data_IF_354055559240
#
_entry.id   IF_354055559240
#
_cell.length_a   1.000
_cell.length_b   1.000
_cell.length_c   1.000
_cell.angle_alpha   90.00
_cell.angle_beta   90.00
_cell.angle_gamma   90.00
#
_symmetry.space_group_name_H-M   'P 1'
#
loop_
_entity.id
_entity.type
_entity.pdbx_description
1 polymer ?
#
# COMPACT_ATOMS: atom_id res chain seq x y z
N UNK A 1 22.44 0.10 2.01
CA UNK A 1 23.32 -0.80 3.05
C UNK A 1 22.98 -0.73 4.23
N UNK A 2 23.04 0.23 5.18
CA UNK A 2 22.23 0.02 6.07
C UNK A 2 20.86 -0.13 6.46
N UNK A 3 20.00 0.29 5.58
CA UNK A 3 18.44 0.19 5.50
C UNK A 3 18.06 -1.04 4.70
N UNK A 4 19.27 -1.42 4.10
CA UNK A 4 18.56 -2.90 3.34
C UNK A 4 18.85 -3.79 4.41
N UNK A 5 19.80 -4.07 5.68
CA UNK A 5 19.92 -4.71 6.34
C UNK A 5 19.07 -4.54 7.68
N UNK A 6 18.89 -3.17 7.82
CA UNK A 6 17.06 -3.07 8.49
C UNK A 6 15.93 -4.21 8.46
N UNK A 7 15.61 -3.69 7.17
CA UNK A 7 14.47 -4.10 6.49
C UNK A 7 14.90 -5.90 6.48
N UNK A 8 16.18 -6.81 6.15
CA UNK A 8 16.48 -8.25 6.37
C UNK A 8 16.08 -8.41 7.95
N UNK A 9 16.55 -7.99 8.86
CA UNK A 9 16.37 -7.93 10.12
C UNK A 9 15.42 -7.81 10.40
N UNK A 10 14.40 -6.73 10.31
CA UNK A 10 12.97 -7.15 10.27
C UNK A 10 12.19 -7.81 10.24
N UNK A 11 12.30 -8.41 8.80
CA UNK A 11 11.83 -9.46 7.89
C UNK A 11 12.11 -10.66 8.82
N UNK A 12 13.31 -11.08 9.25
CA UNK A 12 14.00 -12.17 9.82
C UNK A 12 12.99 -12.09 11.36
N UNK A 13 12.95 -11.15 11.59
CA UNK A 13 12.35 -10.93 12.98
C UNK A 13 10.71 -11.31 12.83
N UNK A 14 10.34 -10.67 12.06
CA UNK A 14 8.76 -11.13 11.65
C UNK A 14 8.70 -12.41 11.43
N UNK A 15 9.46 -13.69 10.39
CA UNK A 15 9.19 -14.79 10.34
C UNK A 15 9.69 -15.81 11.97
N UNK A 16 10.67 -15.00 12.90
CA UNK A 16 10.84 -15.74 14.03
C UNK A 16 9.66 -16.02 14.61
N UNK A 17 8.98 -14.67 15.02
CA UNK A 17 7.39 -14.16 15.34
C UNK A 17 6.65 -15.27 15.00
N UNK A 18 6.43 -15.22 13.52
CA UNK A 18 5.22 -15.87 13.18
C UNK A 18 4.42 -16.88 13.98
N UNK A 19 5.31 -17.77 14.39
CA UNK A 19 4.86 -18.90 15.37
C UNK A 19 4.10 -18.74 16.35
N UNK A 20 4.41 -17.87 16.87
CA UNK A 20 4.26 -17.10 18.29
C UNK A 20 2.97 -16.66 18.75
N UNK A 21 2.68 -16.03 16.96
CA UNK A 21 1.95 -14.45 17.31
C UNK A 21 0.69 -14.46 15.61
N UNK A 22 -0.41 -14.09 16.03
CA UNK A 22 -1.18 -14.31 14.99
C UNK A 22 -0.71 -13.18 13.65
N UNK A 23 -0.46 -12.07 13.82
CA UNK A 23 -0.02 -10.97 13.52
C UNK A 23 1.07 -11.15 12.40
N UNK A 24 2.09 -11.91 13.03
CA UNK A 24 3.15 -11.95 11.89
C UNK A 24 2.82 -13.49 10.94
N UNK A 25 2.37 -13.91 11.74
CA UNK A 25 1.83 -15.01 10.86
C UNK A 25 0.86 -15.06 9.53
N UNK A 26 -0.20 -13.69 9.65
CA UNK A 26 -0.97 -13.30 8.50
C UNK A 26 -0.16 -12.63 7.54
N UNK A 27 0.72 -11.49 8.14
CA UNK A 27 1.53 -10.90 7.23
C UNK A 27 2.79 -12.08 6.46
N UNK A 28 3.02 -12.86 6.71
CA UNK A 28 3.87 -13.70 6.39
C UNK A 28 3.06 -14.42 5.11
N UNK A 29 1.79 -15.03 5.27
CA UNK A 29 0.87 -15.63 4.55
C UNK A 29 0.39 -14.64 3.11
N UNK A 30 0.32 -13.48 3.70
CA UNK A 30 -0.01 -12.57 2.70
C UNK A 30 0.74 -11.85 1.57
N UNK A 31 2.12 -12.17 2.36
CA UNK A 31 3.27 -11.56 1.38
C UNK A 31 3.80 -12.55 0.30
N UNK A 32 3.40 -14.26 0.93
CA UNK A 32 4.02 -15.17 -0.06
C UNK A 32 2.71 -15.29 -1.24
N UNK A 33 1.74 -15.30 -0.95
CA UNK A 33 0.31 -15.19 -1.97
C UNK A 33 0.33 -14.05 -2.94
N UNK A 34 0.45 -12.55 -2.60
CA UNK A 34 0.88 -11.47 -3.12
C UNK A 34 0.56 -11.15 -4.62
N UNK A 35 2.24 -12.26 -5.16
CA UNK A 35 2.52 -12.24 -6.16
C UNK A 35 1.47 -13.27 -7.37
N UNK A 36 0.99 -13.96 -6.83
CA UNK A 36 -0.30 -14.57 -7.45
C UNK A 36 -1.18 -14.10 -7.82
N UNK A 37 -1.63 -13.67 -6.74
CA UNK A 37 -2.70 -12.43 -6.98
C UNK A 37 -2.72 -11.76 -7.45
N UNK A 38 -1.86 -10.90 -7.60
CA UNK A 38 -1.64 -9.98 -8.83
C UNK A 38 -1.73 -10.23 -10.01
N UNK A 39 -1.34 -11.49 -10.31
CA UNK A 39 -1.10 -12.32 -11.60
C UNK A 39 -2.16 -12.36 -12.09
N UNK A 40 -2.93 -12.90 -11.11
CA UNK A 40 -4.39 -13.22 -11.43
C UNK A 40 -5.67 -11.87 -11.73
N UNK A 41 -5.54 -10.95 -11.10
CA UNK A 41 -5.93 -10.10 -10.83
C UNK A 41 -5.36 -8.54 -11.78
N UNK A 42 -4.13 -8.07 -12.33
CA UNK A 42 -4.08 -7.51 -13.14
C UNK A 42 -4.39 -7.72 -14.17
N UNK A 43 -5.15 -6.97 -14.87
CA UNK A 43 -5.45 -6.79 -16.25
C UNK A 43 -4.74 -6.17 -17.09
N UNK A 44 -4.25 -6.57 -18.15
CA UNK A 44 -3.38 -6.38 -19.34
C UNK A 44 -4.01 -4.78 -19.94
N UNK A 45 -3.03 -4.22 -19.85
CA UNK A 45 -3.90 -2.90 -20.83
C UNK A 45 -4.51 -2.13 -20.11
N UNK A 46 -4.69 -2.16 -18.91
CA UNK A 46 -5.58 -1.26 -17.62
C UNK A 46 -4.04 -0.46 -16.77
N UNK A 47 -4.99 0.20 -16.90
CA UNK A 47 -3.90 1.57 -15.81
C UNK A 47 -4.49 1.55 -14.71
N UNK A 48 -3.51 1.42 -13.84
CA UNK A 48 -2.97 1.18 -12.17
C UNK A 48 -3.29 2.50 -11.14
N UNK A 49 -3.63 3.14 -10.33
CA UNK A 49 -3.63 4.47 -9.39
C UNK A 49 -3.14 3.16 -8.08
N UNK A 50 -2.26 3.31 -7.89
CA UNK A 50 -1.47 2.31 -6.65
C UNK A 50 -1.67 3.38 -5.49
N UNK A 51 -2.76 3.12 -4.19
CA UNK A 51 -2.54 3.39 -3.02
C UNK A 51 -1.84 2.57 -2.00
N UNK A 52 -0.93 3.22 -0.75
CA UNK A 52 -0.39 2.71 -0.44
C UNK A 52 -1.04 3.42 1.61
N UNK A 53 -1.57 2.13 1.95
CA UNK A 53 -1.35 2.88 3.31
C UNK A 53 -0.73 1.16 4.58
N UNK A 54 -0.10 1.65 5.63
CA UNK A 54 0.46 0.70 6.29
C UNK A 54 -0.69 0.20 7.05
N UNK A 55 -1.81 0.73 7.12
CA UNK A 55 -2.53 0.23 8.56
C UNK A 55 -3.90 0.88 8.13
N UNK A 56 -4.99 0.29 9.03
CA UNK A 56 -6.70 0.87 9.30
C UNK A 56 -6.58 2.22 9.38
N UNK A 57 -5.79 2.57 10.43
CA UNK A 57 -6.17 4.45 10.59
C UNK A 57 -5.90 4.76 9.41
N UNK A 58 -4.54 4.67 8.93
CA UNK A 58 -3.90 5.42 7.64
C UNK A 58 -4.82 5.38 6.74
N UNK A 59 -5.33 4.25 6.19
CA UNK A 59 -6.39 3.83 5.17
C UNK A 59 -7.85 4.42 5.51
N UNK A 60 -8.11 4.92 6.68
CA UNK A 60 -9.34 5.83 7.05
C UNK A 60 -9.03 7.68 6.91
N UNK A 61 -7.71 7.72 7.02
CA UNK A 61 -7.70 9.08 6.27
C UNK A 61 -7.02 9.35 4.50
N UNK A 62 -6.96 7.84 3.82
CA UNK A 62 -6.75 8.41 2.50
C UNK A 62 -8.07 7.53 1.69
N UNK A 63 -9.06 7.04 2.69
CA UNK A 63 -10.06 6.80 1.98
C UNK A 63 -10.81 7.71 1.15
N UNK A 64 -11.34 8.95 1.48
CA UNK A 64 -12.11 10.17 0.93
C UNK A 64 -11.04 10.31 -0.44
N UNK A 65 -10.36 10.63 -1.03
CA UNK A 65 -8.79 10.81 -1.78
C UNK A 65 -9.49 9.27 -2.79
N UNK A 66 -9.39 7.86 -2.81
CA UNK A 66 -9.47 6.84 -3.24
C UNK A 66 -10.96 6.92 -3.56
N UNK A 67 -12.21 7.38 -2.95
CA UNK A 67 -13.46 7.61 -3.23
C UNK A 67 -13.38 8.93 -3.95
N UNK A 68 -13.03 9.80 -4.38
CA UNK A 68 -13.17 11.13 -5.11
C UNK A 68 -12.35 10.51 -6.48
N UNK A 69 -11.41 9.47 -6.23
CA UNK A 69 -11.09 9.60 -7.33
C UNK A 69 -11.49 8.68 -8.46
N UNK A 70 -11.77 7.59 -7.58
CA UNK A 70 -12.98 6.22 -8.11
C UNK A 70 -14.14 6.94 -8.93
N UNK A 71 -14.77 8.13 -8.45
CA UNK A 71 -15.34 8.92 -8.94
C UNK A 71 -15.32 9.58 -10.07
N UNK A 72 -14.21 10.18 -9.87
CA UNK A 72 -13.71 11.64 -10.82
C UNK A 72 -13.05 10.69 -12.27
N UNK A 73 -12.15 9.31 -11.86
CA UNK A 73 -11.60 8.68 -13.04
C UNK A 73 -11.89 7.38 -12.92
N UNK A 74 -13.12 7.31 -13.78
CA UNK A 74 -13.35 5.42 -13.60
C UNK A 74 -12.88 5.03 -14.43
N UNK A 75 -12.24 5.49 -15.63
CA UNK A 75 -11.12 4.90 -16.42
C UNK A 75 -9.96 4.09 -15.69
N UNK A 76 -9.36 4.16 -14.36
CA UNK A 76 -8.56 3.56 -13.77
C UNK A 76 -9.19 3.29 -12.67
N UNK A 77 -8.27 2.02 -12.89
CA UNK A 77 -8.29 0.68 -12.01
C UNK A 77 -7.32 1.29 -10.49
N UNK A 78 -8.54 0.67 -9.25
CA UNK A 78 -7.53 1.26 -7.95
C UNK A 78 -7.01 -0.15 -7.64
N UNK A 79 -5.57 -0.08 -7.22
CA UNK A 79 -4.58 -0.91 -6.29
C UNK A 79 -4.94 -0.46 -5.26
N UNK A 80 -4.91 -0.75 -3.89
CA UNK A 80 -4.67 -0.57 -2.37
C UNK A 80 -4.30 -1.43 -2.13
N UNK A 81 -2.80 -1.15 -1.03
CA UNK A 81 -2.21 -2.48 -0.35
C UNK A 81 -1.87 -1.67 1.01
N UNK A 82 -1.77 -2.79 1.95
CA UNK A 82 -1.88 -2.74 3.51
C UNK A 82 -0.20 -3.50 3.68
N UNK A 83 0.17 -2.80 5.02
CA UNK A 83 1.26 -3.39 5.12
C UNK A 83 0.94 -4.52 6.35
N UNK A 84 0.17 -3.70 7.51
CA UNK A 84 -0.80 -4.01 8.61
C UNK A 84 -1.51 -5.13 8.07
N UNK A 85 -1.85 -6.52 8.69
CA UNK A 85 -2.89 -7.30 9.07
C UNK A 85 -4.52 -6.42 9.18
N UNK A 86 -3.93 -5.71 10.29
CA UNK A 86 -5.41 -4.87 10.81
C UNK A 86 -5.52 -3.91 9.89
N UNK A 87 -5.46 -3.50 9.03
CA UNK A 87 -6.03 -2.73 7.56
C UNK A 87 -6.36 -3.73 6.58
N UNK A 88 -5.65 -5.07 6.44
CA UNK A 88 -5.96 -5.80 5.16
C UNK A 88 -6.81 -6.21 5.46
N UNK A 89 -7.00 -7.15 6.98
CA UNK A 89 -8.27 -8.07 7.04
C UNK A 89 -9.52 -7.23 7.53
N UNK A 90 -9.55 -5.88 7.96
CA UNK A 90 -10.86 -5.42 7.84
C UNK A 90 -10.59 -4.69 5.93
N UNK A 91 -10.25 -4.39 5.54
CA UNK A 91 -10.21 -3.88 4.05
C UNK A 91 -10.52 -4.72 2.70
N UNK A 92 -10.12 -5.82 2.89
CA UNK A 92 -9.81 -6.91 1.62
C UNK A 92 -10.64 -7.20 0.74
N UNK A 93 -12.22 -6.54 1.12
CA UNK A 93 -13.13 -6.64 0.18
C UNK A 93 -13.76 -5.42 0.16
N UNK A 94 -12.71 -4.15 0.64
CA UNK A 94 -13.37 -2.68 0.21
C UNK A 94 -13.78 -2.73 -1.54
N UNK A 95 -14.68 -1.88 -1.72
CA UNK A 95 -15.55 -1.83 -3.13
C UNK A 95 -14.80 -1.09 -3.94
N UNK A 96 -14.35 0.28 -3.17
CA UNK A 96 -13.86 1.70 -3.44
C UNK A 96 -12.44 1.13 -4.46
N UNK A 97 -11.63 -0.32 -4.38
CA UNK A 97 -10.37 -0.78 -5.00
C UNK A 97 -10.84 -1.83 -5.99
N UNK A 98 -10.33 -1.75 -6.95
CA UNK A 98 -9.91 -3.13 -8.00
C UNK A 98 -9.22 -4.36 -7.38
N UNK A 99 -8.38 -3.98 -7.01
CA UNK A 99 -7.41 -4.95 -6.09
C UNK A 99 -6.96 -4.49 -4.57
N UNK A 100 -7.25 -5.44 -3.49
CA UNK A 100 -6.71 -5.10 -2.37
C UNK A 100 -5.41 -5.97 -1.97
N UNK A 101 -4.37 -5.86 -1.61
CA UNK A 101 -3.38 -6.61 -1.27
C UNK A 101 -2.25 -6.33 0.11
N UNK A 102 -1.42 -7.46 0.66
CA UNK A 102 -0.24 -7.14 1.27
C UNK A 102 0.82 -6.27 0.22
N UNK A 103 1.44 -5.28 0.81
CA UNK A 103 2.46 -4.89 0.31
C UNK A 103 3.89 -5.72 0.55
N UNK A 104 4.74 -6.50 -0.27
CA UNK A 104 5.40 -7.16 0.34
C UNK A 104 7.18 -6.24 0.96
N UNK A 105 7.80 -6.82 1.66
CA UNK A 105 8.74 -6.10 2.33
C UNK A 105 9.50 -5.21 1.37
N UNK A 106 9.90 -4.17 1.86
CA UNK A 106 10.71 -3.20 0.81
C UNK A 106 12.37 -3.67 0.94
N UNK A 107 12.70 -4.60 0.03
CA UNK A 107 13.42 -5.79 -0.71
C UNK A 107 13.76 -5.19 -1.66
N UNK A 108 14.91 -4.82 -2.32
CA UNK A 108 14.91 -4.60 -3.82
C UNK A 108 14.27 -5.62 -4.94
N UNK A 109 14.92 -7.16 -5.19
CA UNK A 109 13.77 -7.92 -5.32
C UNK A 109 12.44 -8.10 -5.33
N UNK A 110 11.60 -7.65 -4.10
CA UNK A 110 10.29 -7.80 -4.01
C UNK A 110 9.46 -6.87 -4.70
N UNK A 111 10.48 -5.34 -4.69
CA UNK A 111 9.93 -4.30 -4.78
C UNK A 111 9.60 -4.08 -6.70
N UNK A 112 11.30 -4.66 -7.13
CA UNK A 112 10.97 -4.80 -8.44
C UNK A 112 10.07 -5.95 -8.89
N UNK A 113 9.50 -7.12 -8.45
CA UNK A 113 8.86 -8.12 -8.86
C UNK A 113 7.19 -7.41 -8.60
N UNK A 114 6.99 -7.03 -7.77
CA UNK A 114 5.91 -6.28 -7.30
C UNK A 114 5.64 -5.48 -8.30
N UNK A 115 6.39 -4.66 -8.64
CA UNK A 115 6.07 -3.24 -9.94
C UNK A 115 5.83 -3.62 -11.27
N UNK A 116 6.57 -4.71 -11.41
CA UNK A 116 6.62 -5.59 -12.92
C UNK A 116 5.54 -5.70 -13.06
N UNK A 117 4.67 -6.53 -12.08
CA UNK A 117 3.44 -7.25 -12.06
C UNK A 117 2.08 -6.00 -12.10
N UNK A 118 2.37 -5.46 -10.86
CA UNK A 118 1.16 -3.87 -11.10
C UNK A 118 1.12 -2.94 -11.95
N UNK A 119 2.21 -2.63 -12.53
CA UNK A 119 2.77 -1.24 -13.29
C UNK A 119 1.85 -0.20 -13.03
N UNK A 120 2.09 0.66 -11.83
CA UNK A 120 1.12 1.80 -11.90
C UNK A 120 1.25 2.90 -12.52
N UNK A 121 0.81 3.78 -12.90
CA UNK A 121 0.56 4.99 -13.53
C UNK A 121 1.20 5.88 -12.81
N UNK A 122 0.94 5.94 -11.33
CA UNK A 122 1.06 6.72 -10.53
C UNK A 122 0.88 5.98 -9.11
N UNK A 123 1.37 6.15 -8.15
CA UNK A 123 1.34 5.82 -6.51
C UNK A 123 0.79 7.35 -5.50
N UNK A 124 0.40 6.62 -4.14
CA UNK A 124 -0.55 7.45 -3.11
C UNK A 124 0.15 6.55 -1.97
N UNK A 125 0.98 7.59 -1.28
CA UNK A 125 1.59 7.00 -0.23
C UNK A 125 0.84 7.33 0.96
N UNK A 126 0.19 6.85 1.66
CA UNK A 126 -0.97 7.53 3.14
C UNK A 126 0.26 7.43 4.36
N UNK A 127 0.09 9.59 4.81
CA UNK A 127 1.16 9.72 5.85
C UNK A 127 2.49 9.45 5.59
N UNK A 128 3.54 9.02 6.32
CA UNK A 128 4.91 8.75 6.25
C UNK A 128 5.81 7.76 5.99
N UNK A 129 4.97 7.03 5.19
CA UNK A 129 5.27 5.71 4.33
C UNK A 129 6.40 5.57 3.45
N UNK A 130 8.14 6.17 4.42
CA UNK A 130 8.67 6.05 3.07
C UNK A 130 9.57 4.67 3.08
N UNK A 131 8.98 3.96 1.89
CA UNK A 131 9.64 2.79 1.57
C UNK A 131 10.47 3.19 1.08
N UNK A 132 11.86 3.21 1.37
CA UNK A 132 13.22 3.66 0.38
C UNK A 132 13.03 2.87 -1.21
N UNK A 133 13.17 1.60 -1.12
CA UNK A 133 13.36 0.78 -2.22
C UNK A 133 12.14 0.87 -3.51
N UNK A 134 10.91 1.22 -2.34
CA UNK A 134 9.98 1.51 -3.76
C UNK A 134 10.00 2.64 -4.02
N UNK A 135 10.36 3.90 -2.99
CA UNK A 135 10.26 5.08 -3.92
C UNK A 135 11.89 5.02 -4.64
N UNK A 136 12.39 4.84 -4.55
CA UNK A 136 13.97 4.41 -5.76
C UNK A 136 13.36 3.54 -7.06
N UNK A 137 12.55 2.96 -7.11
CA UNK A 137 12.06 2.05 -7.96
C UNK A 137 11.03 3.04 -9.04
N UNK A 138 10.47 3.52 -8.37
CA UNK A 138 9.43 4.30 -8.64
C UNK A 138 10.03 5.57 -9.54
N UNK A 139 10.86 5.89 -9.27
CA UNK A 139 11.69 7.13 -9.56
C UNK A 139 12.20 6.78 -10.65
N UNK A 140 12.94 5.56 -10.84
CA UNK A 140 13.73 5.16 -11.64
C UNK A 140 12.71 4.47 -12.98
N UNK A 141 11.57 4.05 -12.86
CA UNK A 141 10.30 3.98 -13.75
C UNK A 141 9.89 5.52 -13.91
N UNK A 142 10.32 6.14 -13.55
CA UNK A 142 9.26 7.61 -13.52
C UNK A 142 7.90 7.75 -13.70
N UNK A 143 7.66 6.83 -12.58
CA UNK A 143 6.23 6.81 -11.92
C UNK A 143 5.65 7.98 -11.13
N UNK A 144 5.07 8.75 -11.03
CA UNK A 144 5.17 9.63 -10.40
C UNK A 144 4.34 9.30 -9.28
N UNK A 145 4.97 9.92 -7.61
CA UNK A 145 4.72 9.36 -6.27
C UNK A 145 4.37 10.46 -5.87
N UNK A 146 2.96 10.62 -4.85
CA UNK A 146 2.72 11.36 -3.79
C UNK A 146 2.48 11.34 -2.45
N UNK A 147 2.75 11.57 -1.83
CA UNK A 147 2.84 11.85 -0.18
C UNK A 147 1.29 12.62 0.20
N UNK A 148 0.31 12.03 0.98
CA UNK A 148 -1.13 11.93 0.71
C UNK A 148 -0.61 12.10 2.58
N UNK A 149 -0.86 13.33 4.04
CA UNK A 149 -0.61 13.66 4.96
C UNK A 149 -1.98 14.45 4.84
N UNK A 150 -3.46 14.14 5.87
CA UNK A 150 -4.32 14.58 6.42
C UNK A 150 -4.47 14.89 7.76
N UNK A 151 -4.19 16.29 7.58
CA UNK A 151 -4.00 17.16 8.68
C UNK A 151 -5.30 17.09 9.54
N UNK A 152 -6.31 16.46 10.38
CA UNK A 152 -7.41 17.32 10.97
C UNK A 152 -6.82 18.51 11.92
N UNK A 153 -6.83 19.70 11.11
CA UNK A 153 -7.31 20.99 11.69
C UNK A 153 -8.61 20.94 12.21
N UNK A 154 -8.75 20.70 13.54
CA UNK A 154 -10.61 21.23 13.92
C UNK A 154 -10.54 22.45 13.04
N UNK A 155 -11.69 22.85 12.06
CA UNK A 155 -11.93 24.00 11.92
C UNK A 155 -13.28 24.33 12.94
N UNK A 156 -13.32 24.88 13.76
CA UNK A 156 -14.49 25.84 14.86
C UNK A 156 -14.38 26.57 14.36
N UNK A 157 -15.79 25.98 13.56
CA UNK A 157 -16.77 27.30 12.70
C UNK A 157 -16.77 28.18 13.79
N UNK A 158 -16.35 29.69 13.60
CA UNK A 158 -16.84 31.13 14.59
C UNK A 158 -18.14 30.65 15.10
N UNK A 159 -18.69 30.48 16.20
CA UNK A 159 -20.31 30.82 16.45
C UNK A 159 -20.33 32.28 16.25
N UNK A 160 -21.33 32.20 15.08
CA UNK A 160 -21.57 34.07 14.98
C UNK A 160 -23.06 34.09 16.12
N UNK A 161 -22.56 34.80 16.67
CA UNK A 161 -23.27 34.88 18.18
C UNK A 161 -24.60 36.05 17.10
#
# INVERSE_FOLDING_TARGET
>A
MLYDLAIVIYDFIVHLAAPFSRKPRKMMKGHWVVYELLRQQVEKGEQYIWFHAASLGEFEQGRPLIEMIREKYPNYKILLTFFSPSGYEVRKHYRGADIVCYLPFDKPRNVKKFLDIANPCMAFFIKYEFWKNYLDELHKRRIPVYSVSVSYTHLTLPTIA
#
